data_IF_304031326990
#
_entry.id   IF_304031326990
#
_cell.length_a   1.000
_cell.length_b   1.000
_cell.length_c   1.000
_cell.angle_alpha   90.00
_cell.angle_beta   90.00
_cell.angle_gamma   90.00
#
_symmetry.space_group_name_H-M   'P 1'
#
loop_
_entity.id
_entity.type
_entity.pdbx_description
1 polymer ?
#
# COMPACT_ATOMS: atom_id res chain seq x y z
N UNK A 1 24.76 33.72 24.27
CA UNK A 1 24.03 33.62 23.42
C UNK A 1 23.19 32.55 23.63
N UNK A 2 21.98 33.25 24.32
CA UNK A 2 20.91 32.24 24.60
C UNK A 2 19.65 31.19 23.54
N UNK A 3 20.13 30.16 23.85
CA UNK A 3 19.35 29.15 23.07
C UNK A 3 18.24 28.97 23.74
N UNK A 4 16.78 30.00 23.19
CA UNK A 4 15.50 29.82 23.77
C UNK A 4 14.75 28.67 22.83
N UNK A 5 14.93 27.19 24.34
CA UNK A 5 14.09 25.99 23.52
C UNK A 5 12.76 26.19 22.60
N UNK A 6 12.47 25.87 21.45
CA UNK A 6 11.63 25.56 20.57
C UNK A 6 10.58 24.33 21.24
N UNK A 7 9.68 25.20 21.68
CA UNK A 7 8.11 23.53 21.85
C UNK A 7 7.87 23.56 20.87
N UNK A 8 7.92 22.27 19.87
CA UNK A 8 7.38 21.72 18.96
C UNK A 8 5.45 21.03 19.16
N UNK A 9 4.80 21.97 18.74
CA UNK A 9 3.59 21.40 18.40
C UNK A 9 2.95 20.63 17.82
N UNK A 10 2.80 19.23 18.16
CA UNK A 10 2.75 18.10 17.27
C UNK A 10 0.67 18.40 17.15
N UNK A 11 0.65 19.11 15.96
CA UNK A 11 -0.96 18.60 15.49
C UNK A 11 -1.67 17.62 15.12
N UNK A 12 -2.61 17.08 15.63
CA UNK A 12 -3.32 16.02 15.05
C UNK A 12 -4.47 16.05 14.45
N UNK A 13 -4.36 16.14 13.04
CA UNK A 13 -5.92 16.03 12.15
C UNK A 13 -6.96 15.37 12.47
N UNK A 14 -7.98 15.43 13.21
CA UNK A 14 -9.02 14.24 13.43
C UNK A 14 -10.63 14.47 12.01
N UNK A 15 -10.42 13.36 11.52
CA UNK A 15 -12.27 13.44 11.06
C UNK A 15 -13.18 12.95 11.59
N UNK A 16 -14.18 13.33 11.43
CA UNK A 16 -15.29 12.30 11.63
C UNK A 16 -16.17 12.56 10.25
N UNK A 17 -16.20 11.19 9.78
CA UNK A 17 -17.22 11.16 8.79
C UNK A 17 -18.28 10.00 9.36
N UNK A 18 -19.66 9.87 8.83
CA UNK A 18 -20.45 8.98 9.58
C UNK A 18 -21.01 8.05 8.43
N UNK A 19 -19.87 8.09 7.08
CA UNK A 19 -19.49 6.74 6.56
C UNK A 19 -19.50 5.52 6.90
N UNK A 20 -19.70 4.69 6.44
CA UNK A 20 -19.69 3.12 6.93
C UNK A 20 -18.36 2.60 6.39
N UNK A 21 -17.57 1.81 7.18
CA UNK A 21 -16.62 1.12 6.80
C UNK A 21 -16.63 0.10 5.47
N UNK A 22 -15.88 0.45 4.39
CA UNK A 22 -16.15 -0.13 3.08
C UNK A 22 -14.27 -1.00 2.98
N UNK A 23 -14.74 -2.36 2.27
CA UNK A 23 -13.50 -2.60 1.86
C UNK A 23 -13.12 -2.50 1.07
N UNK A 24 -11.77 -2.13 0.67
CA UNK A 24 -10.89 -2.08 -0.72
C UNK A 24 -11.42 -3.16 -1.98
N UNK A 25 -11.65 -2.78 -2.87
CA UNK A 25 -11.61 -3.27 -4.50
C UNK A 25 -10.18 -3.38 -4.92
N UNK A 26 -9.60 -4.55 -4.64
CA UNK A 26 -7.90 -4.86 -5.21
C UNK A 26 -8.20 -5.12 -6.91
N UNK A 27 -7.28 -4.43 -7.38
CA UNK A 27 -7.52 -4.77 -9.00
C UNK A 27 -5.63 -4.91 -8.96
N UNK A 28 -5.17 -6.19 -10.12
CA UNK A 28 -3.79 -6.49 -10.20
C UNK A 28 -3.58 -6.31 -11.65
N UNK A 29 -2.42 -5.44 -11.98
CA UNK A 29 -2.30 -5.57 -13.08
C UNK A 29 -0.65 -6.21 -13.46
N UNK A 30 0.04 -6.32 -14.34
CA UNK A 30 1.31 -6.70 -15.32
C UNK A 30 1.45 -5.41 -15.88
N UNK A 31 2.84 -4.56 -15.72
CA UNK A 31 3.18 -3.48 -16.09
C UNK A 31 4.21 -3.74 -17.32
N UNK A 32 4.47 -5.01 -17.51
CA UNK A 32 5.48 -5.81 -18.97
C UNK A 32 4.28 -5.09 -19.82
N UNK A 33 4.86 -4.52 -20.73
CA UNK A 33 4.38 -4.62 -22.39
C UNK A 33 4.41 -6.07 -23.20
N UNK A 34 5.66 -6.67 -22.79
CA UNK A 34 6.22 -8.23 -23.32
C UNK A 34 6.63 -9.01 -22.34
N UNK A 35 5.86 -9.55 -21.99
CA UNK A 35 6.43 -10.37 -20.46
C UNK A 35 7.58 -11.07 -21.25
N UNK A 36 8.97 -11.24 -20.72
CA UNK A 36 9.84 -12.34 -20.84
C UNK A 36 9.92 -13.73 -19.81
N UNK A 37 9.91 -14.71 -20.59
CA UNK A 37 9.58 -15.99 -19.19
C UNK A 37 10.46 -15.92 -18.18
N UNK A 38 11.61 -15.70 -18.11
CA UNK A 38 12.22 -15.35 -17.31
C UNK A 38 12.54 -14.40 -16.18
N UNK A 39 11.92 -13.15 -17.07
CA UNK A 39 12.16 -12.06 -16.50
C UNK A 39 11.14 -11.74 -15.01
N UNK A 40 11.39 -10.76 -14.15
CA UNK A 40 10.61 -10.67 -13.02
C UNK A 40 9.62 -9.42 -13.74
N UNK A 41 8.11 -9.39 -13.91
CA UNK A 41 7.31 -8.75 -13.59
C UNK A 41 7.28 -7.88 -13.19
N UNK A 42 7.07 -6.55 -13.07
CA UNK A 42 6.36 -5.56 -12.40
C UNK A 42 5.06 -5.82 -12.29
N UNK A 43 4.45 -5.51 -11.17
CA UNK A 43 3.18 -5.78 -10.78
C UNK A 43 2.41 -4.57 -10.08
N UNK A 44 1.33 -3.87 -10.96
CA UNK A 44 1.01 -2.99 -9.99
C UNK A 44 -0.38 -3.26 -9.41
N UNK A 45 -0.11 -3.39 -8.08
CA UNK A 45 -1.67 -3.70 -7.12
C UNK A 45 -2.21 -2.31 -6.89
N UNK A 46 -3.68 -1.68 -7.03
CA UNK A 46 -4.52 -0.72 -7.33
C UNK A 46 -5.51 -1.30 -5.87
N UNK A 47 -5.98 -0.21 -5.22
CA UNK A 47 -6.89 -0.52 -4.25
C UNK A 47 -8.04 1.01 -4.15
N UNK A 48 -8.87 0.45 -4.13
CA UNK A 48 -10.30 1.85 -4.81
C UNK A 48 -11.35 0.83 -4.24
N UNK A 49 -12.68 1.89 -3.93
CA UNK A 49 -13.98 2.29 -3.42
C UNK A 49 -13.87 1.87 -2.20
N UNK A 50 -12.77 2.29 -1.29
CA UNK A 50 -12.88 2.44 0.17
C UNK A 50 -13.05 3.31 1.05
N UNK A 51 -13.68 3.05 2.39
CA UNK A 51 -13.50 4.16 3.12
C UNK A 51 -13.14 3.28 4.71
N UNK A 52 -12.74 4.24 5.38
CA UNK A 52 -11.45 4.98 5.16
C UNK A 52 -10.72 4.95 4.18
N UNK A 53 -10.10 5.95 3.49
CA UNK A 53 -9.02 5.92 1.86
C UNK A 53 -7.62 5.71 3.28
N UNK A 54 -7.76 5.75 3.89
CA UNK A 54 -6.54 5.49 4.63
C UNK A 54 -6.15 4.06 5.14
N UNK A 55 -5.46 3.20 4.05
CA UNK A 55 -5.24 2.28 3.83
C UNK A 55 -3.57 1.49 3.47
N UNK A 56 -2.30 0.60 4.09
CA UNK A 56 -1.66 0.11 3.48
C UNK A 56 -1.55 -0.76 2.68
N UNK A 57 -0.55 -1.21 1.35
CA UNK A 57 -0.57 -2.26 0.90
C UNK A 57 0.37 -3.00 1.67
N UNK A 58 0.82 -4.03 1.37
CA UNK A 58 1.35 -5.06 1.77
C UNK A 58 1.72 -5.76 0.54
N UNK A 59 2.86 -6.84 0.30
CA UNK A 59 3.45 -7.98 -0.86
C UNK A 59 3.46 -8.84 -0.06
N UNK A 60 3.16 -10.40 -0.41
CA UNK A 60 3.61 -11.24 -0.04
C UNK A 60 4.03 -12.12 -1.34
N UNK A 61 5.30 -12.89 -0.72
CA UNK A 61 6.00 -13.88 -2.28
C UNK A 61 5.42 -14.71 -1.88
N UNK A 62 4.91 -15.56 -3.03
CA UNK A 62 4.13 -17.21 -3.41
C UNK A 62 5.54 -17.67 -3.73
N UNK A 63 5.61 -18.74 -2.79
CA UNK A 63 6.47 -19.98 -3.18
C UNK A 63 6.18 -20.91 -4.11
N UNK A 64 6.39 -21.70 -4.79
CA UNK A 64 6.15 -22.41 -5.42
C UNK A 64 5.71 -23.66 -4.58
N UNK A 65 4.39 -24.54 -4.51
CA UNK A 65 3.50 -25.29 -3.42
C UNK A 65 2.25 -24.29 -2.20
N UNK A 66 2.04 -22.45 -2.70
CA UNK A 66 1.33 -22.21 -2.22
C UNK A 66 1.57 -21.45 -1.16
N UNK A 67 2.66 -21.84 -0.38
CA UNK A 67 2.95 -20.80 0.99
C UNK A 67 3.14 -19.76 0.46
N UNK A 68 3.04 -18.15 1.27
CA UNK A 68 2.79 -17.21 1.41
C UNK A 68 3.78 -16.47 2.47
N UNK A 69 4.96 -15.28 1.96
CA UNK A 69 6.04 -15.10 2.46
C UNK A 69 6.04 -13.67 2.92
N UNK A 70 5.55 -12.80 4.05
CA UNK A 70 5.89 -11.15 3.50
C UNK A 70 6.77 -10.93 2.87
N UNK A 71 6.74 -9.73 2.20
CA UNK A 71 7.83 -9.16 1.86
C UNK A 71 8.73 -8.06 2.73
N UNK A 72 9.60 -7.39 2.81
CA UNK A 72 10.33 -6.68 3.97
C UNK A 72 9.99 -5.17 2.64
N UNK A 73 9.50 -4.55 3.49
CA UNK A 73 9.37 -2.71 3.21
C UNK A 73 9.82 -1.98 2.29
N UNK A 74 11.43 -2.60 2.71
CA UNK A 74 12.82 -1.96 1.92
C UNK A 74 13.04 -2.12 0.64
N UNK A 75 11.96 -3.77 0.40
CA UNK A 75 12.66 -4.08 -1.72
C UNK A 75 11.78 -3.33 -2.07
N UNK A 76 11.76 -2.48 -2.77
CA UNK A 76 11.93 -1.57 -4.12
C UNK A 76 10.02 -1.24 -4.60
N UNK A 77 9.79 -0.68 -3.57
CA UNK A 77 8.02 -0.25 -3.40
C UNK A 77 7.79 0.84 -3.51
N UNK A 78 7.33 1.20 -4.39
CA UNK A 78 6.90 2.64 -5.00
C UNK A 78 5.26 3.06 -4.23
N UNK A 79 4.46 3.79 -3.09
CA UNK A 79 3.60 3.92 -3.31
C UNK A 79 2.73 5.22 -3.34
N UNK A 80 1.56 4.92 -3.97
CA UNK A 80 0.93 6.58 -4.12
C UNK A 80 -0.30 6.29 -4.17
N UNK A 81 -1.00 7.49 -3.07
CA UNK A 81 -2.27 7.29 -2.65
C UNK A 81 -2.63 9.07 -3.59
N UNK A 82 -3.92 9.29 -4.44
CA UNK A 82 -4.34 10.20 -4.89
C UNK A 82 -6.32 9.68 -4.67
N UNK A 83 -6.87 10.74 -4.84
CA UNK A 83 -8.13 10.42 -5.23
C UNK A 83 -9.05 9.30 -4.35
N UNK A 84 -8.21 8.71 -3.10
CA UNK A 84 -9.22 7.93 -2.23
C UNK A 84 -8.40 6.63 -2.68
N UNK A 85 -8.03 6.42 -3.53
CA UNK A 85 -6.49 5.05 -4.20
C UNK A 85 -5.52 5.03 -3.50
N UNK A 86 -5.39 4.07 -3.34
CA UNK A 86 -3.77 3.66 -2.53
C UNK A 86 -3.30 2.62 -4.27
N UNK A 87 -2.22 3.10 -4.18
CA UNK A 87 -1.61 2.26 -5.36
C UNK A 87 0.15 1.60 -4.79
N UNK A 88 0.37 0.52 -5.45
CA UNK A 88 1.89 0.13 -5.38
C UNK A 88 2.30 -0.82 -6.38
N UNK A 89 3.37 -0.49 -6.34
CA UNK A 89 4.22 -1.37 -7.79
C UNK A 89 5.22 -2.13 -6.81
N UNK A 90 5.47 -3.23 -7.70
CA UNK A 90 6.45 -3.92 -7.03
C UNK A 90 6.94 -4.89 -8.28
N UNK A 91 8.38 -5.45 -7.85
CA UNK A 91 9.16 -5.79 -9.12
C UNK A 91 9.00 -7.35 -9.22
N UNK A 92 8.05 -8.10 -8.63
CA UNK A 92 8.42 -9.36 -8.70
C UNK A 92 7.14 -10.30 -8.81
N UNK A 93 7.63 -11.47 -8.58
CA UNK A 93 5.97 -12.05 -8.58
C UNK A 93 5.57 -12.31 -7.06
N UNK A 94 4.42 -11.54 -6.63
CA UNK A 94 3.74 -11.44 -5.65
C UNK A 94 2.42 -10.87 -5.43
N UNK A 95 1.68 -11.17 -4.60
CA UNK A 95 0.23 -11.06 -3.92
C UNK A 95 0.33 -9.83 -3.46
N UNK A 96 -1.17 -8.93 -3.93
CA UNK A 96 -0.95 -7.73 -3.28
C UNK A 96 -2.08 -8.24 -1.99
N UNK A 97 -1.64 -7.25 -0.82
CA UNK A 97 -3.07 -7.16 0.24
C UNK A 97 -3.38 -5.98 0.53
N UNK A 98 -4.13 -5.44 0.89
CA UNK A 98 -5.02 -4.95 1.25
C UNK A 98 -5.02 -4.38 3.02
N UNK A 99 -4.07 -3.94 4.03
CA UNK A 99 -4.49 -3.91 5.02
C UNK A 99 -5.16 -2.76 5.57
N UNK A 100 -6.36 -2.32 5.68
CA UNK A 100 -7.15 -1.10 6.16
C UNK A 100 -6.84 -1.08 7.89
N UNK A 101 -6.62 -0.10 7.92
CA UNK A 101 -6.50 0.51 9.46
C UNK A 101 -7.36 0.79 9.87
N UNK A 102 -8.01 -0.65 10.58
CA UNK A 102 -9.08 -0.04 11.86
C UNK A 102 -8.44 0.85 12.79
N UNK A 103 -8.57 1.99 12.77
CA UNK A 103 -8.23 3.39 13.94
C UNK A 103 -9.49 3.38 14.85
N UNK A 104 -9.79 2.92 15.57
CA UNK A 104 -11.18 2.97 16.68
C UNK A 104 -10.23 4.23 17.23
#
# INVERSE_FOLDING_TARGET
>A
MSWKSGLFAVFQRVSISADVVKAPTVSLYSVASKPRPQEKQPLLCVASDMYPPETQLSWRKRRQGGSEEEVPAEEEQLELREGGRTSSIMMRFVVCYVLQTHNW
#
